data_IF_616084678500
#
_entry.id   IF_616084678500
#
_cell.length_a   1.000
_cell.length_b   1.000
_cell.length_c   1.000
_cell.angle_alpha   90.00
_cell.angle_beta   90.00
_cell.angle_gamma   90.00
#
_symmetry.space_group_name_H-M   'P 1'
#
loop_
_entity.id
_entity.type
_entity.pdbx_description
1 polymer ?
#
# COMPACT_ATOMS: atom_id res chain seq x y z
N UNK A 1 4.32 -15.79 -16.67
CA UNK A 1 3.55 -15.36 -15.06
C UNK A 1 5.44 -15.19 -14.06
N UNK A 2 4.78 -14.51 -13.04
CA UNK A 2 5.42 -14.06 -12.34
C UNK A 2 5.18 -14.61 -10.92
N UNK A 3 6.04 -15.35 -10.13
CA UNK A 3 5.78 -15.92 -8.70
C UNK A 3 5.96 -14.44 -7.77
N UNK A 4 6.75 -13.69 -7.90
CA UNK A 4 7.06 -12.58 -7.20
C UNK A 4 6.03 -11.04 -7.12
N UNK A 5 5.61 -11.24 -8.65
CA UNK A 5 4.96 -10.17 -8.82
C UNK A 5 3.21 -10.83 -8.14
N UNK A 6 2.91 -12.26 -8.39
CA UNK A 6 1.32 -13.15 -7.76
C UNK A 6 1.77 -12.93 -5.97
N UNK A 7 2.34 -13.08 -5.82
CA UNK A 7 3.35 -12.87 -3.88
C UNK A 7 2.83 -11.30 -3.74
N UNK A 8 3.27 -10.14 -4.45
CA UNK A 8 3.13 -9.03 -4.39
C UNK A 8 1.88 -8.47 -4.25
N UNK A 9 1.32 -9.18 -5.37
CA UNK A 9 -0.49 -8.60 -5.46
C UNK A 9 -1.30 -9.26 -4.42
N UNK A 10 -0.73 -10.45 -4.02
CA UNK A 10 -1.85 -11.24 -3.07
C UNK A 10 -1.39 -10.37 -1.42
N UNK A 11 -0.13 -9.73 -1.21
CA UNK A 11 0.43 -9.29 -0.07
C UNK A 11 -0.83 -7.57 0.23
N UNK A 12 -0.20 -7.19 -0.96
CA UNK A 12 -1.84 -5.90 -1.65
C UNK A 12 -3.08 -6.34 -1.06
N UNK A 13 -3.40 -7.37 -1.07
CA UNK A 13 -5.12 -7.48 -1.44
C UNK A 13 -4.96 -7.97 0.51
N UNK A 14 -4.40 -8.79 0.87
CA UNK A 14 -4.27 -8.62 2.15
C UNK A 14 -4.23 -7.53 3.43
N UNK A 15 -3.01 -6.49 3.05
CA UNK A 15 -3.06 -5.20 3.60
C UNK A 15 -4.35 -4.56 3.22
N UNK A 16 -5.14 -4.86 1.95
CA UNK A 16 -6.13 -3.50 1.58
C UNK A 16 -7.47 -4.02 2.55
N UNK A 17 -7.35 -5.51 2.76
CA UNK A 17 -8.22 -5.99 3.62
C UNK A 17 -7.92 -5.31 5.13
N UNK A 18 -7.27 -6.09 5.47
CA UNK A 18 -6.34 -5.54 6.98
C UNK A 18 -6.55 -4.06 7.27
N UNK A 19 -6.17 -3.41 6.77
CA UNK A 19 -5.88 -1.50 6.71
C UNK A 19 -7.60 -1.14 6.95
N UNK A 20 -8.65 -1.45 5.58
CA UNK A 20 -10.05 -1.42 5.74
C UNK A 20 -10.61 -2.27 7.28
N UNK A 21 -10.77 -3.30 7.61
CA UNK A 21 -10.96 -3.93 9.02
C UNK A 21 -10.34 -3.26 10.42
N UNK A 22 -9.21 -2.70 10.13
CA UNK A 22 -8.86 -2.26 11.54
C UNK A 22 -8.85 -0.52 11.49
N UNK A 23 -9.64 -0.01 10.60
CA UNK A 23 -10.18 1.48 10.85
C UNK A 23 -11.43 1.21 12.02
N UNK A 24 -11.86 0.26 12.18
CA UNK A 24 -12.36 0.34 13.57
C UNK A 24 -11.99 0.54 14.88
N UNK A 25 -10.62 0.19 14.72
CA UNK A 25 -10.07 -0.17 16.13
C UNK A 25 -9.64 1.38 16.69
N UNK A 26 -8.98 2.44 15.14
CA UNK A 26 -8.54 3.67 15.58
C UNK A 26 -10.15 4.65 15.99
N UNK A 27 -10.62 4.72 15.08
CA UNK A 27 -12.32 4.95 15.37
C UNK A 27 -13.04 4.85 16.15
N UNK A 28 -12.73 3.75 16.92
CA UNK A 28 -13.38 3.73 18.25
C UNK A 28 -12.76 4.19 19.87
N UNK A 29 -11.39 4.79 19.44
CA UNK A 29 -10.59 5.18 20.42
C UNK A 29 -11.43 6.77 20.58
N UNK A 30 -11.51 7.26 21.88
CA UNK A 30 -11.72 8.58 22.50
C UNK A 30 -11.01 9.72 21.75
N UNK A 31 -10.08 9.52 21.47
CA UNK A 31 -8.96 10.48 20.92
C UNK A 31 -9.65 10.80 19.11
N UNK A 32 -9.88 10.07 18.95
CA UNK A 32 -10.32 9.80 17.14
C UNK A 32 -11.96 10.52 17.13
N UNK A 33 -12.65 10.18 18.17
CA UNK A 33 -13.85 10.50 18.08
C UNK A 33 -14.31 11.97 18.75
N UNK A 34 -13.26 12.43 19.47
CA UNK A 34 -13.09 13.92 19.51
C UNK A 34 -12.58 14.62 18.86
N UNK A 35 -12.17 14.35 17.77
CA UNK A 35 -11.26 15.10 16.62
C UNK A 35 -12.74 16.23 16.38
N UNK A 36 -12.26 17.29 15.94
CA UNK A 36 -12.80 18.18 14.73
C UNK A 36 -13.46 17.41 13.81
N UNK A 37 -14.87 17.65 13.39
CA UNK A 37 -15.38 17.10 12.02
C UNK A 37 -14.37 16.98 10.74
N UNK A 38 -13.91 18.16 10.42
CA UNK A 38 -13.33 18.49 9.79
C UNK A 38 -11.68 17.37 9.56
N UNK A 39 -11.13 17.45 10.67
CA UNK A 39 -9.98 16.50 10.73
C UNK A 39 -10.64 14.62 10.93
N UNK A 40 -11.56 14.36 11.64
CA UNK A 40 -12.15 13.36 11.50
C UNK A 40 -12.78 12.57 10.11
N UNK A 41 -13.50 13.70 9.19
CA UNK A 41 -13.72 13.56 8.36
C UNK A 41 -12.23 13.58 7.26
N UNK A 42 -11.56 13.95 7.23
CA UNK A 42 -10.08 13.72 6.17
C UNK A 42 -9.51 12.47 6.71
N UNK A 43 -9.36 12.10 8.39
CA UNK A 43 -8.78 10.76 8.39
C UNK A 43 -9.27 9.83 8.23
N UNK A 44 -10.85 9.60 8.21
CA UNK A 44 -11.57 8.49 7.76
C UNK A 44 -11.49 8.53 6.39
N UNK A 45 -11.88 9.03 5.49
CA UNK A 45 -12.01 9.09 4.10
C UNK A 45 -10.41 8.48 3.67
N UNK A 46 -9.20 9.81 4.11
CA UNK A 46 -8.12 9.30 3.95
C UNK A 46 -7.47 8.13 4.05
N UNK A 47 -8.20 6.91 5.29
CA UNK A 47 -8.30 6.00 5.55
C UNK A 47 -8.86 4.94 4.29
N UNK A 48 -9.91 5.03 3.96
CA UNK A 48 -10.62 4.24 2.47
C UNK A 48 -9.93 4.52 1.96
N UNK A 49 -9.71 5.50 1.33
CA UNK A 49 -8.65 5.87 0.11
C UNK A 49 -7.53 4.91 -0.21
N UNK A 50 -6.66 5.07 0.75
CA UNK A 50 -5.49 4.22 1.68
C UNK A 50 -6.11 2.81 1.17
N UNK A 51 -7.02 2.59 1.68
CA UNK A 51 -7.45 0.72 1.82
C UNK A 51 -7.42 0.59 -0.28
N UNK A 52 -8.80 1.32 -0.78
CA UNK A 52 -8.09 1.49 -2.27
C UNK A 52 -6.81 1.35 -2.80
N UNK A 53 -6.25 2.37 -2.30
CA UNK A 53 -5.20 2.43 -3.34
C UNK A 53 -4.19 1.29 -2.81
N UNK A 54 -4.45 0.48 -2.06
CA UNK A 54 -3.82 -0.76 -1.62
C UNK A 54 -3.94 -1.58 -2.48
N UNK A 55 -5.90 -1.90 -2.59
CA UNK A 55 -6.47 -2.44 -3.89
C UNK A 55 -6.00 -2.49 -5.28
N UNK A 56 -5.46 -1.45 -5.78
CA UNK A 56 -5.50 -1.14 -6.64
C UNK A 56 -4.20 -1.39 -7.49
N UNK A 57 -3.31 -1.10 -5.95
CA UNK A 57 -1.83 -2.08 -5.97
C UNK A 57 -1.61 -3.41 -6.21
N UNK A 58 -2.78 -4.24 -5.52
CA UNK A 58 -2.84 -5.44 -6.00
C UNK A 58 -2.85 -6.07 -7.26
N UNK A 59 -4.53 -5.33 -8.09
CA UNK A 59 -4.48 -5.09 -9.20
C UNK A 59 -3.82 -5.23 -10.10
N UNK A 60 -3.13 -4.02 -9.93
CA UNK A 60 -1.77 -3.71 -10.88
C UNK A 60 -0.68 -5.21 -11.47
N UNK A 61 -0.06 -5.26 -9.75
CA UNK A 61 0.64 -6.37 -9.82
C UNK A 61 0.14 -7.63 -10.04
N UNK A 62 -1.11 -7.86 -10.45
CA UNK A 62 -1.67 -9.27 -10.52
C UNK A 62 -1.39 -9.35 -12.28
N UNK A 63 -2.08 -7.91 -13.06
CA UNK A 63 -1.96 -7.84 -14.49
C UNK A 63 -0.23 -7.84 -14.66
N UNK A 64 0.54 -7.01 -14.21
CA UNK A 64 1.85 -7.22 -14.06
C UNK A 64 2.02 -8.83 -14.60
N UNK A 65 1.75 -9.45 -13.59
CA UNK A 65 2.28 -10.89 -12.97
C UNK A 65 1.88 -12.15 -14.36
N UNK A 66 0.46 -11.96 -14.93
CA UNK A 66 0.12 -12.61 -16.22
C UNK A 66 0.96 -12.13 -17.26
N UNK A 67 1.37 -10.75 -17.45
CA UNK A 67 2.49 -10.30 -18.66
C UNK A 67 3.44 -9.29 -17.94
N UNK A 68 4.78 -10.04 -17.49
CA UNK A 68 6.01 -8.89 -17.01
C UNK A 68 6.59 -8.42 -18.31
N UNK A 69 6.33 -8.60 -19.42
CA UNK A 69 6.68 -7.67 -20.26
C UNK A 69 6.18 -6.46 -20.76
N UNK A 70 5.01 -6.32 -19.49
CA UNK A 70 4.29 -4.64 -19.46
C UNK A 70 5.20 -3.50 -18.81
N UNK A 71 5.89 -4.18 -17.51
CA UNK A 71 7.20 -3.25 -17.16
C UNK A 71 8.21 -3.01 -18.00
N UNK A 72 8.41 -2.60 -19.33
CA UNK A 72 8.76 -2.56 -20.06
C UNK A 72 8.90 -1.25 -20.71
N UNK A 73 7.07 -0.89 -20.51
CA UNK A 73 6.60 0.22 -20.89
C UNK A 73 6.75 1.16 -19.65
N UNK A 74 7.15 2.54 -20.36
CA UNK A 74 8.03 3.79 -18.97
C UNK A 74 6.43 4.07 -18.38
N UNK A 75 5.49 3.91 -18.53
CA UNK A 75 3.98 4.07 -18.01
C UNK A 75 3.89 3.05 -16.93
N UNK A 76 4.32 2.15 -17.27
CA UNK A 76 4.20 0.87 -15.93
C UNK A 76 5.14 1.18 -15.08
N UNK A 77 6.65 1.42 -15.27
CA UNK A 77 8.04 1.74 -14.49
C UNK A 77 7.09 2.85 -13.91
N UNK A 78 7.00 3.98 -14.32
CA UNK A 78 6.40 5.13 -13.79
C UNK A 78 5.54 4.91 -12.59
N UNK A 79 4.43 4.26 -12.53
CA UNK A 79 3.85 3.36 -11.75
C UNK A 79 3.77 2.93 -11.06
N UNK A 80 5.12 1.66 -10.93
CA UNK A 80 5.63 0.92 -10.33
C UNK A 80 6.63 1.67 -9.28
N UNK A 81 7.28 2.89 -9.96
CA UNK A 81 8.13 3.91 -8.75
C UNK A 81 7.21 4.42 -8.09
N UNK A 82 6.53 5.19 -8.71
CA UNK A 82 5.47 5.87 -8.17
C UNK A 82 4.22 5.18 -6.64
N UNK A 83 4.26 3.62 -7.15
CA UNK A 83 3.43 3.11 -5.83
C UNK A 83 4.63 2.75 -4.74
N UNK A 84 5.58 2.44 -5.39
CA UNK A 84 6.80 1.95 -4.12
C UNK A 84 7.26 3.21 -3.36
N UNK A 85 7.34 4.39 -4.19
CA UNK A 85 7.82 5.54 -3.23
C UNK A 85 6.16 5.96 -2.07
N UNK A 86 5.59 6.13 -2.54
CA UNK A 86 4.27 6.15 -2.15
C UNK A 86 4.10 5.45 -0.74
N UNK A 87 4.53 4.30 -0.75
CA UNK A 87 3.90 3.05 0.65
C UNK A 87 5.69 3.30 1.00
N UNK A 88 6.44 3.59 0.47
CA UNK A 88 7.86 3.84 1.05
C UNK A 88 8.02 4.67 2.00
N UNK A 89 7.27 6.29 1.72
CA UNK A 89 7.38 7.31 2.30
C UNK A 89 6.41 7.22 3.65
N UNK A 90 5.21 6.71 2.83
CA UNK A 90 3.83 6.31 4.13
C UNK A 90 5.08 5.50 5.03
N UNK A 91 5.21 4.41 5.09
CA UNK A 91 6.04 3.27 6.03
C UNK A 91 7.00 4.30 6.83
N UNK A 92 7.92 5.27 6.61
CA UNK A 92 8.85 5.50 7.22
C UNK A 92 8.20 6.96 8.24
N UNK A 93 6.77 7.17 7.33
CA UNK A 93 6.41 8.07 8.49
C UNK A 93 5.16 7.88 9.61
N UNK A 94 4.85 6.30 9.33
CA UNK A 94 4.07 5.49 10.18
C UNK A 94 5.35 5.75 11.61
N UNK A 95 6.11 4.98 10.57
CA UNK A 95 7.22 4.32 12.03
C UNK A 95 7.71 5.71 12.57
N UNK A 96 8.20 6.91 12.34
CA UNK A 96 8.44 8.29 12.96
C UNK A 96 7.35 8.74 13.63
N UNK A 97 6.24 8.38 13.35
CA UNK A 97 4.91 9.02 13.88
C UNK A 97 4.15 7.91 15.34
N UNK A 98 4.78 6.50 15.39
CA UNK A 98 4.90 5.90 16.29
C UNK A 98 3.55 4.55 15.87
N UNK A 99 2.90 4.70 14.36
CA UNK A 99 1.98 3.86 13.99
C UNK A 99 2.65 2.49 13.23
N UNK A 100 3.62 2.03 14.36
CA UNK A 100 4.58 0.86 13.77
C UNK A 100 4.46 -0.39 13.37
N UNK A 101 3.24 -0.93 13.65
CA UNK A 101 2.36 -2.37 12.66
C UNK A 101 2.10 -1.92 11.35
N UNK A 102 1.29 -0.76 10.89
CA UNK A 102 1.44 -0.06 9.63
C UNK A 102 2.39 -0.08 9.11
N UNK A 103 3.47 0.85 9.20
CA UNK A 103 4.37 1.05 9.60
C UNK A 103 5.82 -0.32 8.38
N UNK A 104 5.26 -1.28 9.40
CA UNK A 104 5.94 -2.11 9.24
C UNK A 104 5.64 -3.15 7.89
N UNK A 105 4.03 -3.75 8.24
CA UNK A 105 3.50 -4.53 7.48
C UNK A 105 3.69 -3.80 5.81
N UNK A 106 3.22 -2.38 5.83
CA UNK A 106 3.27 -1.77 4.10
C UNK A 106 5.01 -1.14 3.92
N UNK A 107 5.87 -1.37 5.22
CA UNK A 107 6.91 -1.51 4.26
C UNK A 107 7.67 -2.72 3.75
N UNK A 108 7.42 -3.61 4.41
CA UNK A 108 7.98 -4.91 4.08
C UNK A 108 7.13 -4.99 2.41
N UNK A 109 5.56 -5.45 2.38
CA UNK A 109 5.33 -5.63 0.86
C UNK A 109 5.73 -4.41 0.44
N UNK A 110 6.31 -3.12 0.71
CA UNK A 110 6.40 -1.88 -0.15
C UNK A 110 8.13 -2.17 -0.86
N UNK A 111 8.77 -2.97 -0.33
CA UNK A 111 9.61 -3.42 -0.83
C UNK A 111 10.18 -5.21 -1.06
N UNK A 112 8.93 -5.33 -1.26
CA UNK A 112 8.54 -6.52 -1.78
C UNK A 112 8.45 -6.12 -3.11
N UNK A 113 7.25 -4.61 -3.44
CA UNK A 113 7.02 -4.31 -4.53
C UNK A 113 7.73 -3.96 -5.45
N UNK A 114 8.80 -3.39 -4.60
CA UNK A 114 10.23 -2.29 -5.01
C UNK A 114 11.37 -3.78 -6.05
N UNK A 115 11.15 -4.39 -5.46
CA UNK A 115 12.17 -5.68 -5.36
C UNK A 115 11.71 -6.59 -6.64
N UNK A 116 10.09 -6.96 -6.56
CA UNK A 116 9.61 -7.84 -8.06
C UNK A 116 9.44 -6.83 -9.12
N UNK A 117 9.55 -5.56 -8.98
CA UNK A 117 9.61 -4.15 -10.11
C UNK A 117 11.04 -4.54 -10.56
N UNK A 118 11.77 -3.91 -9.92
CA UNK A 118 13.20 -3.49 -10.42
C UNK A 118 14.20 -4.32 -10.07
N UNK A 119 14.30 -5.50 -9.09
CA UNK A 119 14.91 -6.68 -9.09
C UNK A 119 15.42 -7.62 -9.74
N UNK A 120 14.99 -7.14 -11.63
CA UNK A 120 15.13 -7.90 -12.72
C UNK A 120 16.33 -6.47 -13.43
N UNK A 121 16.66 -5.46 -13.02
CA UNK A 121 16.99 -4.42 -14.14
C UNK A 121 18.74 -4.04 -13.50
N UNK A 122 18.90 -5.23 -12.25
CA UNK A 122 20.15 -5.06 -11.91
C UNK A 122 20.55 -6.63 -11.88
#
# INVERSE_FOLDING_TARGET
MSTSLQATALGWVLISLGHTISAKDWQSLPQARNLPNLAYTCAKAGWYQGSGFFLMNALINYNWSQDPTLLNEPVNQAIAALMTAIVGFSSVWYLKRGVKANGIVVGAIGALQAWATFGNWL
#
